data_IF_402677355055
#
_entry.id   IF_402677355055
#
_cell.length_a   1.000
_cell.length_b   1.000
_cell.length_c   1.000
_cell.angle_alpha   90.00
_cell.angle_beta   90.00
_cell.angle_gamma   90.00
#
_symmetry.space_group_name_H-M   'P 1'
#
loop_
_entity.id
_entity.type
_entity.pdbx_description
1 polymer ?
#
# COMPACT_ATOMS: atom_id res chain seq x y z
N UNK A 1 7.81 -8.28 29.54
CA UNK A 1 8.46 -8.66 28.14
C UNK A 1 8.87 -7.39 27.72
N UNK A 2 10.16 -7.20 27.51
CA UNK A 2 10.86 -5.71 26.88
C UNK A 2 10.10 -5.53 25.59
N UNK A 3 10.13 -3.98 25.42
CA UNK A 3 9.06 -3.46 23.81
C UNK A 3 10.09 -4.29 23.14
N UNK A 4 9.84 -5.00 22.04
CA UNK A 4 10.45 -6.00 21.31
C UNK A 4 10.58 -4.40 20.27
N UNK A 5 11.72 -4.71 20.23
CA UNK A 5 12.07 -3.83 18.64
C UNK A 5 11.32 -3.82 17.68
N UNK A 6 10.07 -3.48 17.41
CA UNK A 6 9.06 -3.51 15.95
C UNK A 6 9.82 -3.43 15.03
N UNK A 7 9.60 -4.24 13.79
CA UNK A 7 9.88 -4.13 12.47
C UNK A 7 9.99 -2.38 12.09
N UNK A 8 11.66 -1.70 11.35
CA UNK A 8 11.38 -0.66 10.67
C UNK A 8 10.31 -0.96 9.91
N UNK A 9 9.51 0.50 9.38
CA UNK A 9 8.80 1.15 8.54
C UNK A 9 9.23 0.52 6.54
N UNK A 10 8.70 0.45 5.87
CA UNK A 10 9.54 -0.21 4.65
C UNK A 10 10.18 1.00 4.12
N UNK A 11 10.07 2.00 4.34
CA UNK A 11 10.91 3.19 3.80
C UNK A 11 11.98 3.66 4.67
N UNK A 12 12.29 3.47 6.05
CA UNK A 12 13.08 3.92 7.00
C UNK A 12 14.48 3.38 6.67
N UNK A 13 14.67 2.64 5.56
CA UNK A 13 16.04 1.98 4.90
C UNK A 13 16.69 3.20 3.59
N UNK A 14 14.89 3.92 3.30
CA UNK A 14 15.32 4.23 1.74
C UNK A 14 15.89 5.48 1.93
N UNK A 15 16.63 6.44 0.76
CA UNK A 15 16.82 7.92 0.98
C UNK A 15 15.31 8.52 0.92
N UNK A 16 15.41 9.72 1.52
CA UNK A 16 14.47 10.91 1.73
C UNK A 16 14.13 11.54 0.45
N UNK A 17 12.50 11.80 0.22
CA UNK A 17 11.93 11.97 -0.80
C UNK A 17 11.33 13.19 -0.48
N UNK A 18 10.40 14.00 -1.10
CA UNK A 18 9.34 14.97 -0.48
C UNK A 18 8.05 13.94 -0.16
N UNK A 19 7.48 14.67 1.21
CA UNK A 19 6.13 14.37 1.64
C UNK A 19 5.28 15.10 0.92
N UNK A 20 3.89 14.23 0.99
CA UNK A 20 2.90 14.57 0.84
C UNK A 20 1.86 14.06 1.69
N UNK A 21 0.60 14.83 1.34
CA UNK A 21 -0.78 14.18 2.14
C UNK A 21 -1.04 13.32 1.54
N UNK A 22 -1.55 11.62 2.19
CA UNK A 22 -2.44 10.86 2.41
C UNK A 22 -3.40 10.91 3.25
N UNK A 23 -5.33 10.48 3.22
CA UNK A 23 -5.75 10.50 3.99
C UNK A 23 -6.71 9.39 3.48
N UNK A 24 -7.49 8.69 4.64
CA UNK A 24 -9.08 7.52 4.09
C UNK A 24 -9.82 7.89 5.00
N UNK A 25 -11.27 7.90 4.34
CA UNK A 25 -12.00 7.93 5.67
C UNK A 25 -12.47 6.18 5.94
N UNK A 26 -11.91 5.38 5.59
CA UNK A 26 -11.53 4.01 5.90
C UNK A 26 -11.03 3.83 7.07
N UNK A 27 -9.59 4.32 7.04
CA UNK A 27 -8.35 3.82 7.92
C UNK A 27 -8.14 5.19 8.74
N UNK A 28 -8.33 5.46 9.68
CA UNK A 28 -7.42 6.58 10.73
C UNK A 28 -6.40 6.36 11.16
N UNK A 29 -5.20 7.46 11.18
CA UNK A 29 -4.09 6.86 11.30
C UNK A 29 -3.84 6.74 12.46
N UNK A 30 -3.04 5.63 12.82
CA UNK A 30 -2.53 4.48 13.99
C UNK A 30 -3.83 4.10 14.74
N UNK A 31 -4.91 3.93 13.56
CA UNK A 31 -6.05 3.69 14.31
C UNK A 31 -6.07 2.13 13.86
N UNK A 32 -7.11 1.64 14.46
CA UNK A 32 -7.48 -0.34 13.88
C UNK A 32 -8.20 -0.78 13.01
N UNK A 33 -8.19 -0.95 11.79
CA UNK A 33 -8.33 -1.19 10.45
C UNK A 33 -9.79 -1.90 10.85
N UNK A 34 -11.09 -1.17 10.08
CA UNK A 34 -12.43 -2.01 10.09
C UNK A 34 -12.90 -3.09 9.52
N UNK A 35 -13.77 -3.96 9.88
CA UNK A 35 -13.77 -5.15 9.59
C UNK A 35 -14.07 -5.22 7.75
N UNK A 36 -14.23 -3.71 7.49
CA UNK A 36 -14.15 -3.53 5.86
C UNK A 36 -12.92 -4.51 5.72
N UNK A 37 -11.46 -3.77 5.80
CA UNK A 37 -10.53 -4.10 5.13
C UNK A 37 -9.78 -5.69 5.74
N UNK A 38 -10.45 -6.22 7.04
CA UNK A 38 -10.09 -7.51 7.07
C UNK A 38 -10.72 -8.78 6.26
N UNK A 39 -8.90 -9.41 5.96
CA UNK A 39 -9.39 -10.61 4.38
C UNK A 39 -10.11 -12.05 5.15
N UNK A 40 -11.06 -12.32 5.98
CA UNK A 40 -11.92 -12.78 6.36
C UNK A 40 -13.17 -12.21 6.50
N UNK A 41 -13.37 -11.10 6.46
CA UNK A 41 -14.87 -10.52 6.57
C UNK A 41 -14.85 -9.47 5.43
N UNK A 42 -14.95 -8.06 4.71
CA UNK A 42 -15.19 -7.51 3.94
C UNK A 42 -13.94 -7.33 2.61
N UNK A 43 -12.61 -7.42 3.27
CA UNK A 43 -11.94 -8.22 2.45
C UNK A 43 -11.46 -6.45 1.16
N UNK A 44 -11.64 -5.78 1.64
CA UNK A 44 -12.00 -4.65 0.89
C UNK A 44 -11.17 -3.61 0.64
N UNK A 45 -10.08 -3.18 -0.39
CA UNK A 45 -9.00 -1.87 -0.02
C UNK A 45 -9.80 -0.43 0.51
N UNK A 46 -9.42 -0.05 0.96
CA UNK A 46 -9.58 1.40 2.05
C UNK A 46 -9.85 2.44 0.80
N UNK A 47 -10.96 3.69 1.22
CA UNK A 47 -10.48 4.75 0.46
C UNK A 47 -9.11 5.15 0.10
N UNK A 48 -9.05 5.94 -0.26
CA UNK A 48 -7.68 6.78 -0.23
C UNK A 48 -7.51 8.23 -1.21
N UNK A 49 -7.12 9.42 -1.15
CA UNK A 49 -7.61 10.69 -1.41
C UNK A 49 -5.43 11.01 -0.74
N UNK A 50 -4.95 12.08 -1.80
CA UNK A 50 -4.21 12.42 -1.76
C UNK A 50 -3.62 13.83 -2.53
N UNK A 51 -3.04 14.40 -1.44
CA UNK A 51 -2.60 15.73 -2.16
C UNK A 51 -1.45 16.50 -2.07
N UNK A 52 -0.76 17.78 -2.37
CA UNK A 52 0.44 18.06 -2.00
C UNK A 52 1.51 17.27 -2.76
N UNK A 53 1.46 16.55 -3.59
CA UNK A 53 2.37 16.01 -4.37
C UNK A 53 3.09 16.39 -5.48
N UNK A 54 4.53 16.85 -5.43
CA UNK A 54 5.51 17.53 -6.44
C UNK A 54 4.97 17.53 -7.57
N UNK A 55 5.06 18.84 -8.53
CA UNK A 55 4.43 19.08 -9.69
C UNK A 55 4.76 18.46 -11.09
N UNK A 56 5.87 17.56 -10.82
CA UNK A 56 6.53 16.86 -11.63
C UNK A 56 6.37 15.05 -12.06
N UNK A 57 5.30 15.29 -10.97
CA UNK A 57 4.56 13.38 -10.95
C UNK A 57 3.99 13.09 -12.24
N UNK A 58 4.24 12.42 -12.45
CA UNK A 58 3.59 12.08 -14.02
C UNK A 58 2.70 10.47 -13.94
N UNK A 59 2.67 9.70 -12.82
CA UNK A 59 1.95 9.16 -12.49
C UNK A 59 1.99 8.91 -11.00
N UNK A 60 1.05 7.67 -10.08
CA UNK A 60 0.81 7.16 -8.73
C UNK A 60 1.28 5.76 -8.61
N UNK A 61 1.41 5.39 -7.30
CA UNK A 61 1.34 3.76 -7.24
C UNK A 61 1.08 3.99 -5.57
N UNK A 62 0.31 3.33 -5.86
CA UNK A 62 -0.13 2.39 -4.04
C UNK A 62 0.13 1.33 -3.84
N UNK A 63 0.50 0.83 -2.66
CA UNK A 63 0.85 -0.08 -1.58
C UNK A 63 0.28 -0.59 -0.65
N UNK A 64 0.06 -1.57 -0.14
CA UNK A 64 -0.57 -2.06 1.24
C UNK A 64 1.28 -3.04 1.73
N UNK A 65 1.81 -2.79 2.65
CA UNK A 65 2.62 -3.42 3.15
C UNK A 65 2.42 -3.69 4.73
N UNK A 66 2.50 -5.19 5.18
CA UNK A 66 2.58 -5.55 6.77
C UNK A 66 3.86 -5.78 7.20
N UNK A 67 4.76 -5.22 7.81
CA UNK A 67 6.08 -5.02 7.89
C UNK A 67 6.30 -6.22 9.42
N UNK A 68 4.96 -6.26 9.94
CA UNK A 68 5.24 -7.22 10.91
C UNK A 68 4.60 -8.43 10.63
N UNK A 69 4.41 -8.87 9.94
CA UNK A 69 4.23 -10.05 9.49
C UNK A 69 5.49 -11.29 9.73
N UNK A 70 5.10 -12.68 9.52
CA UNK A 70 6.46 -13.52 10.50
C UNK A 70 7.26 -14.35 8.93
N UNK A 71 7.60 -13.04 8.36
CA UNK A 71 8.32 -14.46 6.96
C UNK A 71 9.37 -13.98 6.58
N UNK A 72 9.94 -12.87 7.54
CA UNK A 72 11.46 -13.06 6.78
C UNK A 72 11.28 -11.53 5.91
N UNK A 73 10.60 -11.03 5.60
CA UNK A 73 10.16 -10.20 4.15
C UNK A 73 8.93 -9.21 4.22
N UNK A 74 8.39 -9.64 5.65
CA UNK A 74 6.90 -8.84 5.83
C UNK A 74 6.00 -9.34 4.63
N UNK A 75 4.53 -8.58 4.24
CA UNK A 75 4.05 -9.10 3.54
C UNK A 75 3.17 -8.21 2.98
N UNK A 76 3.42 -8.24 1.19
CA UNK A 76 2.98 -7.01 0.51
C UNK A 76 1.31 -7.61 0.22
N UNK A 77 0.15 -6.60 0.82
CA UNK A 77 -1.34 -6.66 0.85
C UNK A 77 -1.59 -6.22 -0.56
N UNK A 78 -0.83 -5.17 -1.18
CA UNK A 78 -1.79 -4.92 -2.51
C UNK A 78 -0.31 -4.34 -3.24
N UNK A 79 -0.39 -3.59 -4.28
CA UNK A 79 0.53 -3.35 -5.28
C UNK A 79 -0.16 -2.66 -6.65
N UNK A 80 -0.53 -2.31 -6.76
CA UNK A 80 -1.29 -1.19 -7.89
C UNK A 80 -0.12 0.29 -8.40
N UNK A 81 -0.05 0.45 -9.58
CA UNK A 81 1.04 1.42 -10.33
C UNK A 81 0.64 1.91 -11.71
N UNK A 82 1.33 2.77 -12.25
CA UNK A 82 0.70 3.25 -13.30
C UNK A 82 -0.89 4.22 -13.40
N UNK A 83 -1.08 4.54 -12.04
CA UNK A 83 -2.04 5.51 -11.82
C UNK A 83 -1.94 6.88 -12.89
N UNK A 84 -2.74 7.22 -13.48
CA UNK A 84 -2.43 8.51 -13.90
C UNK A 84 -2.28 9.87 -13.05
N UNK A 85 -1.43 11.00 -13.33
CA UNK A 85 -1.50 11.75 -12.40
C UNK A 85 -2.58 12.64 -12.08
N UNK A 86 -3.62 12.55 -13.28
CA UNK A 86 -4.65 13.43 -12.53
C UNK A 86 -5.97 12.88 -11.85
N UNK A 87 -5.44 11.21 -11.39
CA UNK A 87 -6.13 10.66 -10.15
C UNK A 87 -5.35 10.73 -8.82
N UNK A 88 -6.43 11.43 -8.13
CA UNK A 88 -5.96 11.91 -6.56
C UNK A 88 -6.72 11.17 -5.62
N UNK A 89 -7.56 10.27 -6.07
CA UNK A 89 -8.38 9.85 -4.97
C UNK A 89 -8.83 7.87 -5.47
N UNK A 90 -8.71 6.95 -5.01
CA UNK A 90 -9.11 5.62 -5.17
C UNK A 90 -10.54 5.66 -4.19
N UNK A 91 -11.62 5.03 -4.84
CA UNK A 91 -12.37 4.67 -3.65
C UNK A 91 -12.29 3.16 -2.84
N UNK A 92 -13.31 3.44 -2.39
CA UNK A 92 -12.89 2.00 -1.25
C UNK A 92 -13.74 1.03 -2.10
N UNK A 93 -12.91 -0.44 -2.09
CA UNK A 93 -13.03 -1.26 -2.98
C UNK A 93 -12.26 -1.14 -4.93
N UNK A 94 -11.19 0.02 -5.01
CA UNK A 94 -11.09 0.11 -6.39
C UNK A 94 -9.86 -0.66 -6.41
N UNK A 95 -9.25 -1.50 -5.16
CA UNK A 95 -8.54 -2.68 -5.56
C UNK A 95 -8.90 -4.10 -5.52
N UNK A 96 -9.60 -4.29 -6.41
CA UNK A 96 -10.85 -5.43 -6.59
C UNK A 96 -9.71 -6.45 -7.48
N UNK A 97 -9.39 -5.25 -8.42
CA UNK A 97 -8.43 -6.26 -9.62
C UNK A 97 -9.32 -6.12 -10.44
N UNK A 98 -10.67 -5.52 -10.76
CA UNK A 98 -11.65 -5.25 -12.20
C UNK A 98 -11.48 -3.86 -13.06
N UNK A 99 -10.59 -3.25 -12.13
CA UNK A 99 -10.04 -1.92 -12.69
C UNK A 99 -11.60 -1.16 -12.68
N UNK A 100 -12.30 -1.29 -12.02
CA UNK A 100 -13.84 -0.44 -12.26
C UNK A 100 -13.50 0.93 -11.28
N UNK A 101 -13.88 1.79 -12.44
CA UNK A 101 -13.66 3.22 -11.98
C UNK A 101 -12.31 3.82 -11.82
N UNK A 102 -10.90 3.04 -12.44
CA UNK A 102 -9.89 3.23 -12.36
C UNK A 102 -9.21 4.00 -13.86
N UNK A 103 -9.06 4.73 -14.41
CA UNK A 103 -8.21 5.33 -15.73
C UNK A 103 -7.60 4.32 -16.34
N UNK A 104 -7.49 4.41 -17.68
CA UNK A 104 -6.88 3.27 -18.11
C UNK A 104 -5.38 3.46 -18.25
N UNK A 105 -4.60 2.30 -18.06
CA UNK A 105 -3.08 2.14 -17.81
C UNK A 105 -2.50 1.68 -16.43
N UNK A 106 -3.52 1.61 -15.51
CA UNK A 106 -3.09 1.13 -14.44
C UNK A 106 -2.96 -0.48 -14.17
N UNK A 107 -2.13 -0.92 -13.17
CA UNK A 107 -1.71 -2.03 -13.27
C UNK A 107 -1.69 -2.34 -11.47
N UNK A 108 -2.27 -3.93 -11.51
CA UNK A 108 -2.02 -4.46 -10.10
C UNK A 108 -1.06 -5.82 -10.38
N UNK A 109 0.08 -5.31 -9.87
CA UNK A 109 1.04 -6.40 -9.76
C UNK A 109 0.47 -7.88 -8.74
N UNK A 110 1.26 -8.73 -8.83
CA UNK A 110 0.76 -9.96 -7.88
C UNK A 110 1.33 -9.47 -6.28
N UNK A 111 0.62 -9.53 -5.47
CA UNK A 111 0.71 -9.60 -4.11
C UNK A 111 0.80 -11.07 -3.43
N UNK A 112 1.56 -11.15 -1.93
CA UNK A 112 1.91 -12.25 -1.53
C UNK A 112 1.04 -13.41 -1.17
N UNK A 113 -0.71 -12.89 -1.16
CA UNK A 113 -1.48 -13.69 -1.59
C UNK A 113 -1.22 -14.69 -2.70
N UNK A 114 -0.59 -14.20 -3.66
CA UNK A 114 -0.48 -14.79 -4.96
C UNK A 114 -1.60 -14.40 -6.35
N UNK A 115 -2.43 -13.56 -5.63
CA UNK A 115 -3.48 -12.45 -6.97
C UNK A 115 -3.25 -11.19 -7.05
N UNK A 116 -4.19 -10.44 -8.00
CA UNK A 116 -3.85 -9.00 -8.71
C UNK A 116 -4.95 -8.14 -8.20
N UNK A 117 -4.75 -8.02 -6.76
CA UNK A 117 -5.93 -7.45 -6.03
C UNK A 117 -5.14 -6.96 -4.83
N UNK A 118 -6.39 -6.45 -3.69
CA UNK A 118 -5.91 -5.92 -2.58
C UNK A 118 -6.35 -7.31 -1.00
N UNK A 119 -5.40 -8.00 -0.64
CA UNK A 119 -5.81 -9.01 0.31
C UNK A 119 -5.58 -8.22 1.66
N UNK A 120 -6.77 -7.97 2.45
CA UNK A 120 -6.92 -7.56 3.76
C UNK A 120 -5.91 -8.06 4.40
N UNK A 121 -6.27 -7.49 6.01
CA UNK A 121 -5.71 -7.90 7.24
C UNK A 121 -5.93 -9.73 7.56
N UNK A 122 -4.83 -10.12 8.25
CA UNK A 122 -5.42 -11.39 8.43
C UNK A 122 -4.16 -12.18 9.35
N UNK A 123 -3.13 -11.32 10.43
CA UNK A 123 -2.49 -12.05 11.39
C UNK A 123 -2.94 -13.29 12.04
N UNK A 124 -1.40 -13.81 12.15
CA UNK A 124 -1.34 -15.12 12.97
C UNK A 124 -2.42 -14.93 14.23
N UNK A 125 -3.20 -15.22 15.01
CA UNK A 125 -3.83 -15.42 15.77
C UNK A 125 -3.10 -15.51 17.55
N UNK A 126 -2.99 -14.12 18.07
CA UNK A 126 -2.46 -13.98 19.25
C UNK A 126 -1.05 -13.45 19.15
N UNK A 127 0.14 -13.09 17.62
CA UNK A 127 1.09 -12.59 17.36
C UNK A 127 0.96 -10.84 17.69
N UNK A 128 0.00 -9.99 18.18
CA UNK A 128 -0.41 -8.83 18.64
C UNK A 128 -0.43 -8.17 17.39
N UNK A 129 -0.85 -6.83 17.49
CA UNK A 129 -1.02 -6.19 16.43
C UNK A 129 0.16 -5.95 15.53
N UNK A 130 -0.46 -6.04 14.03
CA UNK A 130 0.41 -5.96 13.22
C UNK A 130 0.03 -4.16 12.42
N UNK A 131 1.16 -3.57 11.70
CA UNK A 131 1.05 -2.66 11.15
C UNK A 131 0.42 -2.89 9.36
N UNK A 132 -0.12 -2.25 8.91
CA UNK A 132 -0.52 -2.27 7.73
C UNK A 132 -0.52 -1.01 6.93
N UNK A 133 0.75 -0.56 6.09
CA UNK A 133 0.98 0.55 5.48
C UNK A 133 0.48 0.99 4.30
N UNK A 134 -0.56 1.64 4.07
CA UNK A 134 -0.83 1.99 2.90
C UNK A 134 0.05 3.36 2.52
N UNK A 135 1.01 3.19 1.33
CA UNK A 135 2.21 4.23 1.02
C UNK A 135 1.47 4.49 -0.72
N UNK A 136 1.47 5.81 -0.82
CA UNK A 136 1.21 6.52 -2.08
C UNK A 136 2.68 7.23 -2.16
N UNK A 137 3.11 6.77 -3.55
CA UNK A 137 4.04 7.16 -4.40
C UNK A 137 3.78 7.98 -5.30
N UNK A 138 4.44 9.49 -5.25
CA UNK A 138 4.59 10.61 -6.77
C UNK A 138 5.89 9.94 -7.72
N UNK A 139 5.56 9.54 -8.39
CA UNK A 139 6.30 8.81 -10.06
C UNK A 139 6.79 10.15 -10.74
N UNK A 140 7.95 10.07 -11.52
CA UNK A 140 8.37 11.03 -12.65
C UNK A 140 8.54 10.54 -13.89
N UNK A 141 8.03 8.99 -14.09
CA UNK A 141 6.96 8.01 -15.46
C UNK A 141 5.86 8.07 -15.37
N UNK A 142 5.32 8.22 -16.13
CA UNK A 142 3.78 7.62 -16.55
C UNK A 142 3.68 6.15 -16.69
N UNK A 143 5.09 5.46 -17.01
CA UNK A 143 5.12 3.78 -17.57
C UNK A 143 6.46 3.83 -16.06
N UNK A 144 6.14 2.88 -15.36
CA UNK A 144 7.24 2.40 -14.45
C UNK A 144 7.96 1.56 -15.28
N UNK A 145 7.43 0.64 -15.95
CA UNK A 145 8.08 -1.10 -16.54
C UNK A 145 7.47 -1.94 -15.93
N UNK A 146 7.45 -2.40 -14.95
CA UNK A 146 7.25 -3.87 -14.54
C UNK A 146 6.08 -4.64 -15.19
N UNK A 147 5.57 -5.94 -14.82
CA UNK A 147 4.17 -6.13 -15.97
C UNK A 147 3.80 -6.25 -14.66
N UNK A 148 2.13 -6.86 -14.77
CA UNK A 148 1.37 -7.43 -13.99
C UNK A 148 2.38 -8.75 -13.09
N UNK A 149 2.91 -9.52 -13.26
CA UNK A 149 3.46 -10.51 -12.89
C UNK A 149 4.74 -10.37 -12.40
N UNK A 150 5.17 -9.51 -12.29
CA UNK A 150 6.38 -9.24 -11.55
C UNK A 150 6.19 -8.90 -9.77
N UNK A 151 7.15 -9.35 -9.07
CA UNK A 151 6.92 -9.11 -7.57
C UNK A 151 6.73 -7.66 -7.28
N UNK A 152 6.08 -7.63 -5.65
CA UNK A 152 6.29 -6.61 -5.79
C UNK A 152 7.60 -6.06 -5.27
N UNK A 153 8.37 -6.71 -4.80
CA UNK A 153 9.98 -6.43 -4.60
C UNK A 153 10.61 -5.80 -5.95
N UNK A 154 10.41 -6.40 -7.14
CA UNK A 154 10.36 -6.01 -8.26
C UNK A 154 10.13 -4.44 -8.58
N UNK A 155 8.96 -4.52 -8.42
CA UNK A 155 8.09 -2.93 -8.78
C UNK A 155 8.76 -2.30 -7.68
N UNK A 156 8.56 -2.27 -6.27
CA UNK A 156 9.63 -1.76 -5.28
C UNK A 156 10.89 -1.42 -6.31
N UNK A 157 11.48 -1.64 -6.61
CA UNK A 157 13.04 -1.67 -6.88
C UNK A 157 12.71 -0.50 -7.99
N UNK A 158 12.25 -0.61 -9.13
CA UNK A 158 12.00 0.62 -9.75
C UNK A 158 11.14 1.91 -8.80
N UNK A 159 10.13 1.40 -8.33
CA UNK A 159 9.71 2.80 -7.77
C UNK A 159 10.71 3.68 -6.70
N UNK A 160 11.70 3.14 -6.01
CA UNK A 160 13.18 3.48 -5.24
C UNK A 160 13.77 4.35 -6.04
N UNK A 161 13.84 4.06 -7.45
CA UNK A 161 14.72 5.23 -8.55
C UNK A 161 13.84 6.21 -8.75
N UNK A 162 11.91 5.65 -9.32
CA UNK A 162 11.30 6.92 -9.61
C UNK A 162 11.11 7.90 -8.99
N UNK A 163 10.66 7.75 -7.72
CA UNK A 163 9.92 8.08 -6.76
C UNK A 163 10.47 9.44 -6.49
N UNK A 164 9.68 10.75 -6.73
CA UNK A 164 9.93 11.92 -6.44
C UNK A 164 9.32 12.55 -4.99
N UNK A 165 8.53 11.83 -4.42
CA UNK A 165 7.34 11.88 -3.07
C UNK A 165 6.84 10.36 -2.69
N UNK A 166 6.53 10.66 -1.40
CA UNK A 166 5.97 9.77 -0.55
C UNK A 166 5.04 9.95 0.33
N UNK A 167 3.92 9.50 0.85
CA UNK A 167 2.82 9.63 1.55
C UNK A 167 2.61 8.65 2.47
N UNK A 168 2.44 8.52 3.42
CA UNK A 168 1.68 7.07 4.03
C UNK A 168 1.21 7.50 5.44
N UNK A 169 0.33 6.11 5.14
CA UNK A 169 -0.90 6.02 6.64
C UNK A 169 -0.89 4.63 6.93
N UNK A 170 -1.01 4.65 8.27
CA UNK A 170 -0.53 2.98 8.96
C UNK A 170 -2.20 3.06 9.76
N UNK A 171 -2.35 1.51 9.16
CA UNK A 171 -3.50 1.37 10.03
C UNK A 171 -2.82 -0.27 11.00
N UNK A 172 -3.64 -0.41 12.13
CA UNK A 172 -3.53 -2.03 12.61
C UNK A 172 -4.57 -2.84 12.78
N UNK A 173 -3.85 -3.84 12.80
CA UNK A 173 -5.17 -4.75 13.43
C UNK A 173 -4.69 -6.19 14.11
N UNK A 174 -5.30 -6.77 15.02
CA UNK A 174 -4.70 -7.92 15.71
C UNK A 174 -5.85 -8.79 15.49
N UNK A 175 -5.48 -10.40 15.71
CA UNK A 175 -6.58 -11.51 15.39
C UNK A 175 -6.11 -12.22 16.95
N UNK A 176 -6.80 -11.76 18.42
CA UNK A 176 -7.06 -11.78 19.76
C UNK A 176 -6.73 -13.45 19.90
N UNK A 177 -6.03 -14.15 20.70
CA UNK A 177 -5.83 -14.94 21.44
C UNK A 177 -6.72 -16.08 21.67
#
# INVERSE_FOLDING_TARGET
MSEGKRAPLPHDFHPPVAAFTVVSDDVAPGGVLKDAQVYAKGNTSPQLSWEGFPAETKSFAVTCFDPDAPTGSGFWHWVLFDIPASVTELPAGAGSGSFEGLPAGAVHARNDYGSKDFGGAAPPKGDGPHRYVFTVYAVDQEKLGPDADASPAAVGFNLRFHTLGRAQLVGEYENPA
#
